data_IF_942515313099
#
_entry.id   IF_942515313099
#
_cell.length_a   1.000
_cell.length_b   1.000
_cell.length_c   1.000
_cell.angle_alpha   90.00
_cell.angle_beta   90.00
_cell.angle_gamma   90.00
#
_symmetry.space_group_name_H-M   'P 1'
#
loop_
_entity.id
_entity.type
_entity.pdbx_description
1 polymer ?
#
# COMPACT_ATOMS: atom_id res chain seq x y z
N UNK A 1 -9.14 -25.16 16.02
CA UNK A 1 -10.58 -24.65 15.54
C UNK A 1 -10.52 -23.02 15.84
N UNK A 2 -10.10 -22.38 15.02
CA UNK A 2 -10.09 -20.80 15.50
C UNK A 2 -11.71 -20.19 14.88
N UNK A 3 -12.88 -19.72 14.79
CA UNK A 3 -13.54 -19.40 14.67
C UNK A 3 -13.31 -18.02 14.22
N UNK A 4 -13.25 -18.10 12.60
CA UNK A 4 -13.14 -16.50 12.21
C UNK A 4 -14.40 -15.39 12.38
N UNK A 5 -13.77 -14.89 13.50
CA UNK A 5 -14.43 -13.23 13.71
C UNK A 5 -14.13 -12.76 11.98
N UNK A 6 -15.06 -12.82 11.50
CA UNK A 6 -15.59 -11.71 10.05
C UNK A 6 -15.69 -10.46 10.36
N UNK A 7 -14.40 -9.64 10.42
CA UNK A 7 -14.14 -8.40 10.66
C UNK A 7 -14.13 -7.93 8.93
N UNK A 8 -14.78 -7.94 8.23
CA UNK A 8 -14.91 -7.26 6.74
C UNK A 8 -13.22 -7.32 6.60
N UNK A 9 -12.80 -7.95 5.62
CA UNK A 9 -11.69 -7.25 5.05
C UNK A 9 -10.18 -6.83 5.52
N UNK A 10 -10.04 -6.68 6.74
CA UNK A 10 -8.54 -7.04 7.14
C UNK A 10 -8.45 -8.24 7.65
N UNK A 11 -7.21 -8.15 6.30
CA UNK A 11 -6.50 -9.71 6.60
C UNK A 11 -4.83 -9.12 7.58
N UNK A 12 -5.22 -9.05 8.41
CA UNK A 12 -4.11 -8.86 9.11
C UNK A 12 -3.06 -10.15 9.23
N UNK A 13 -2.26 -9.94 8.21
CA UNK A 13 -1.95 -11.03 7.45
C UNK A 13 -0.35 -10.37 8.94
N UNK A 14 -0.72 -11.53 9.91
CA UNK A 14 0.82 -11.41 10.80
C UNK A 14 1.74 -12.57 10.14
N UNK A 15 2.85 -11.99 9.50
CA UNK A 15 3.89 -12.78 8.85
C UNK A 15 4.17 -13.76 9.09
N UNK A 16 3.49 -14.98 9.48
CA UNK A 16 3.41 -16.53 9.86
C UNK A 16 4.98 -16.88 8.82
N UNK A 17 6.23 -16.46 9.56
CA UNK A 17 7.79 -16.96 9.09
C UNK A 17 8.21 -17.18 10.62
N UNK A 18 7.72 -17.95 11.51
CA UNK A 18 7.52 -18.24 12.69
C UNK A 18 7.15 -19.72 12.95
N UNK A 19 7.39 -20.76 12.26
CA UNK A 19 6.90 -22.27 12.36
C UNK A 19 8.27 -23.03 13.73
N UNK A 20 7.63 -22.74 14.97
CA UNK A 20 8.62 -23.65 15.97
C UNK A 20 8.26 -22.84 17.24
N UNK A 21 7.98 -23.73 18.27
CA UNK A 21 7.85 -23.87 19.77
C UNK A 21 7.77 -22.49 20.40
N UNK A 22 6.91 -22.21 21.24
CA UNK A 22 6.43 -21.17 22.74
C UNK A 22 7.46 -21.40 23.51
N UNK A 23 8.76 -21.09 23.15
CA UNK A 23 9.41 -20.21 24.31
C UNK A 23 9.91 -19.18 24.42
N UNK A 24 9.83 -18.24 24.97
CA UNK A 24 10.76 -16.91 25.23
C UNK A 24 11.45 -15.93 23.83
N UNK A 25 10.49 -16.23 22.90
CA UNK A 25 11.32 -15.10 21.90
C UNK A 25 10.88 -13.52 22.15
N UNK A 26 11.70 -13.02 22.48
CA UNK A 26 11.73 -11.66 22.46
C UNK A 26 11.64 -11.03 21.03
N UNK A 27 10.29 -10.75 20.68
CA UNK A 27 10.17 -10.37 19.04
C UNK A 27 10.32 -8.95 19.24
N UNK A 28 12.26 -8.97 18.73
CA UNK A 28 12.70 -7.75 18.31
C UNK A 28 11.88 -7.05 17.23
N UNK A 29 11.31 -5.96 16.78
CA UNK A 29 11.23 -5.13 15.93
C UNK A 29 9.39 -4.96 15.98
N UNK A 30 9.42 -3.59 14.52
CA UNK A 30 7.53 -3.16 14.60
C UNK A 30 6.53 -3.87 15.12
N UNK A 31 6.93 -5.58 14.83
CA UNK A 31 5.37 -5.76 14.92
C UNK A 31 5.14 -5.97 15.94
N UNK A 32 5.87 -5.26 17.71
CA UNK A 32 5.82 -5.95 19.11
C UNK A 32 4.43 -5.13 19.42
N UNK A 33 4.69 -3.52 18.86
CA UNK A 33 3.38 -2.48 19.43
C UNK A 33 2.13 -2.84 18.52
N UNK A 34 1.99 -3.49 17.40
CA UNK A 34 1.00 -3.72 16.77
C UNK A 34 0.15 -4.87 17.54
N UNK A 35 0.94 -5.79 17.85
CA UNK A 35 -0.06 -7.18 18.79
C UNK A 35 -0.63 -6.57 19.86
N UNK A 36 -0.24 -5.33 20.65
CA UNK A 36 -0.86 -4.76 21.61
C UNK A 36 -2.22 -4.49 21.32
N UNK A 37 -2.20 -3.79 20.35
CA UNK A 37 -4.06 -3.51 19.57
C UNK A 37 -4.71 -4.62 19.72
N UNK A 38 -4.57 -6.00 19.74
CA UNK A 38 -4.93 -6.96 18.80
C UNK A 38 -5.83 -7.23 20.87
N UNK A 39 -6.46 -7.23 21.11
CA UNK A 39 -7.44 -7.47 22.31
C UNK A 39 -8.13 -8.90 21.71
N UNK A 40 -9.29 -9.75 23.04
CA UNK A 40 -9.91 -10.60 23.10
C UNK A 40 -10.80 -10.17 22.63
N UNK A 41 -11.71 -8.30 22.31
CA UNK A 41 -12.54 -7.76 22.44
C UNK A 41 -12.31 -7.42 20.65
N UNK A 42 -11.57 -7.02 19.74
CA UNK A 42 -11.05 -6.78 19.03
C UNK A 42 -9.87 -5.97 18.43
N UNK A 43 -9.86 -4.98 17.74
CA UNK A 43 -8.60 -4.55 16.98
C UNK A 43 -8.74 -2.78 17.81
N UNK A 44 -7.93 -2.56 18.61
CA UNK A 44 -8.19 -1.26 18.50
C UNK A 44 -6.76 -0.15 17.79
N UNK A 45 -7.88 0.06 16.62
CA UNK A 45 -7.28 0.79 15.28
C UNK A 45 -7.15 1.97 15.41
N UNK A 46 -7.77 2.46 16.57
CA UNK A 46 -6.78 4.28 16.75
C UNK A 46 -5.41 4.09 17.47
N UNK A 47 -5.39 3.29 18.19
CA UNK A 47 -3.99 2.55 18.42
C UNK A 47 -2.69 2.30 17.88
N UNK A 48 -3.67 1.35 16.41
CA UNK A 48 -3.07 0.94 15.53
C UNK A 48 -2.61 1.89 14.52
N UNK A 49 -3.08 2.48 14.49
CA UNK A 49 -2.92 3.95 13.00
C UNK A 49 -1.81 4.92 13.45
N UNK A 50 -2.10 4.78 14.96
CA UNK A 50 -1.01 5.84 15.48
C UNK A 50 0.51 5.24 15.50
N UNK A 51 0.34 3.74 15.50
CA UNK A 51 2.01 2.96 15.30
C UNK A 51 2.47 3.30 14.47
N UNK A 52 2.13 4.09 13.16
CA UNK A 52 2.26 3.98 11.81
C UNK A 52 4.00 4.97 11.53
N UNK A 53 3.91 5.81 12.23
CA UNK A 53 5.09 6.89 12.18
C UNK A 53 6.34 6.11 12.85
N UNK A 54 6.40 4.76 13.90
CA UNK A 54 7.48 4.42 14.09
C UNK A 54 7.72 3.05 12.98
N UNK A 55 6.68 2.48 12.58
CA UNK A 55 6.91 1.14 11.07
C UNK A 55 7.35 2.16 10.36
N UNK A 56 6.90 3.16 9.48
CA UNK A 56 8.07 3.75 8.68
C UNK A 56 9.01 4.09 8.51
N UNK A 57 9.81 4.01 9.93
CA UNK A 57 11.19 3.95 10.17
C UNK A 57 11.81 2.92 9.90
N UNK A 58 10.96 1.70 10.50
CA UNK A 58 11.71 0.58 10.88
C UNK A 58 11.58 -0.64 9.89
N UNK A 59 10.43 -0.50 9.01
CA UNK A 59 10.40 -1.70 7.92
C UNK A 59 9.74 -0.74 7.34
N UNK A 60 9.72 -0.26 6.04
CA UNK A 60 9.52 -0.04 4.64
C UNK A 60 8.32 -0.63 3.65
N UNK A 61 8.32 -2.22 3.73
CA UNK A 61 7.63 -3.00 3.18
C UNK A 61 6.24 -3.14 4.19
N UNK A 62 6.81 -3.25 5.34
CA UNK A 62 5.60 -3.47 6.33
C UNK A 62 4.58 -2.07 6.46
N UNK A 63 5.16 -1.00 6.44
CA UNK A 63 4.14 0.49 6.57
C UNK A 63 3.53 0.80 4.99
N UNK A 64 4.20 -0.02 3.44
CA UNK A 64 3.63 -0.52 2.38
C UNK A 64 2.27 -0.87 2.41
N UNK A 65 2.42 -2.31 3.07
CA UNK A 65 1.09 -2.93 3.07
C UNK A 65 -0.20 -2.55 4.30
N UNK A 66 0.65 -2.01 5.65
CA UNK A 66 -0.49 -1.25 6.55
C UNK A 66 -1.31 -0.48 5.75
N UNK A 67 -0.36 0.95 5.06
CA UNK A 67 -1.04 2.03 4.29
C UNK A 67 -2.04 1.56 3.32
N UNK A 68 -1.68 0.86 2.61
CA UNK A 68 -2.29 0.30 1.82
C UNK A 68 -4.19 -0.47 2.09
N UNK A 69 -3.72 -1.09 3.05
CA UNK A 69 -4.71 -1.79 4.03
C UNK A 69 -5.60 -1.47 4.55
N UNK A 70 -5.15 -0.28 5.19
CA UNK A 70 -5.85 1.02 5.87
C UNK A 70 -6.86 1.91 5.12
N UNK A 71 -6.12 2.19 4.02
CA UNK A 71 -6.89 2.86 2.93
C UNK A 71 -7.66 2.30 2.06
N UNK A 72 -7.56 1.17 1.57
CA UNK A 72 -8.85 0.40 0.80
C UNK A 72 -9.71 -0.50 2.18
N UNK A 73 -9.71 -0.40 3.14
CA UNK A 73 -10.47 -0.90 4.44
C UNK A 73 -10.67 0.22 5.22
N UNK A 74 -11.36 1.29 5.32
CA UNK A 74 -11.26 2.47 6.27
C UNK A 74 -12.02 2.33 7.08
N UNK A 75 -12.28 0.86 8.33
CA UNK A 75 -12.94 1.57 9.02
C UNK A 75 -12.66 2.08 10.03
N UNK A 76 -13.10 3.14 10.78
CA UNK A 76 -12.80 3.85 11.65
C UNK A 76 -11.33 4.57 11.80
N UNK A 77 -11.19 5.16 10.25
CA UNK A 77 -9.77 6.24 10.18
C UNK A 77 -10.27 7.07 10.44
N UNK A 78 -10.01 7.84 11.30
CA UNK A 78 -9.71 9.40 10.78
C UNK A 78 -8.85 10.38 10.12
N UNK A 79 -9.91 11.30 9.42
CA UNK A 79 -9.51 12.07 8.47
C UNK A 79 -7.82 12.28 8.37
N UNK A 80 -7.34 12.76 9.48
CA UNK A 80 -5.87 13.09 9.93
C UNK A 80 -5.42 12.07 9.26
N UNK A 81 -5.40 10.92 10.41
CA UNK A 81 -4.75 9.53 9.84
C UNK A 81 -4.56 9.06 8.38
N UNK A 82 -5.54 9.19 7.68
CA UNK A 82 -5.99 9.05 6.31
C UNK A 82 -5.38 10.12 5.34
N UNK A 83 -5.19 11.34 5.68
CA UNK A 83 -4.19 12.32 4.85
C UNK A 83 -2.50 11.46 5.38
N UNK A 84 -2.17 11.41 6.83
CA UNK A 84 -0.65 10.91 6.72
C UNK A 84 -0.01 9.82 5.66
N UNK A 85 -1.27 8.38 5.81
CA UNK A 85 -1.27 7.22 4.94
C UNK A 85 -1.04 7.77 3.14
N UNK A 86 -2.54 8.61 2.80
CA UNK A 86 -2.65 9.38 1.79
C UNK A 86 -0.98 9.87 1.48
N UNK A 87 -0.47 11.16 1.80
CA UNK A 87 1.11 11.60 2.13
C UNK A 87 2.04 10.38 2.00
N UNK A 88 2.43 9.44 2.67
CA UNK A 88 3.29 8.47 2.73
C UNK A 88 3.66 7.84 1.25
N UNK A 89 2.28 7.67 0.87
CA UNK A 89 2.01 6.29 -0.16
C UNK A 89 2.49 6.97 -1.79
N UNK A 90 2.45 8.58 -1.87
CA UNK A 90 2.18 9.94 -2.92
C UNK A 90 4.04 9.63 -2.89
N UNK A 91 4.45 10.42 -1.39
CA UNK A 91 6.02 10.43 -1.44
C UNK A 91 7.00 9.12 -1.75
N UNK A 92 6.72 8.31 -1.58
CA UNK A 92 7.30 6.70 -1.93
C UNK A 92 6.86 6.23 -2.59
N UNK A 93 5.64 6.54 -3.38
CA UNK A 93 5.43 5.98 -4.70
C UNK A 93 6.31 5.06 -5.81
N UNK A 94 7.27 6.16 -6.00
CA UNK A 94 8.59 5.20 -6.88
C UNK A 94 9.13 3.60 -6.01
N UNK A 95 9.30 4.53 -5.04
CA UNK A 95 9.83 2.96 -3.60
C UNK A 95 8.61 1.97 -4.23
N UNK A 96 7.31 2.28 -3.82
CA UNK A 96 5.59 1.32 -3.54
C UNK A 96 5.81 0.92 -4.98
N UNK A 97 6.04 1.37 -6.26
CA UNK A 97 6.01 0.46 -7.06
C UNK A 97 6.83 -0.68 -7.31
N UNK A 98 7.98 -0.21 -7.08
CA UNK A 98 9.31 -1.17 -7.27
C UNK A 98 8.66 -2.54 -6.33
N UNK A 99 8.01 -2.61 -5.28
CA UNK A 99 7.72 -3.53 -4.29
C UNK A 99 6.70 -4.42 -4.52
N UNK A 100 5.39 -3.42 -5.23
CA UNK A 100 4.02 -3.92 -5.59
C UNK A 100 3.82 -4.61 -6.73
N UNK A 101 4.88 -4.23 -7.60
CA UNK A 101 4.59 -4.70 -9.48
C UNK A 101 5.64 -6.50 -9.09
N UNK A 102 6.44 -6.60 -8.79
CA UNK A 102 7.26 -7.72 -8.69
C UNK A 102 5.85 -8.35 -7.66
N UNK A 103 5.11 -8.22 -7.03
CA UNK A 103 4.81 -9.41 -5.94
C UNK A 103 3.17 -9.45 -6.28
N UNK A 104 2.92 -8.72 -7.76
CA UNK A 104 1.89 -9.07 -8.72
C UNK A 104 0.52 -8.13 -7.67
N UNK A 105 0.73 -7.23 -7.22
CA UNK A 105 -0.44 -6.48 -5.68
C UNK A 105 -1.18 -5.34 -6.47
N UNK A 106 -1.80 -6.19 -7.38
CA UNK A 106 -2.71 -5.37 -8.53
C UNK A 106 -3.60 -4.47 -8.18
N UNK A 107 -4.06 -5.16 -6.98
CA UNK A 107 -5.46 -4.73 -6.12
C UNK A 107 -4.65 -3.34 -5.55
N UNK A 108 -3.90 -3.31 -5.01
CA UNK A 108 -2.93 -2.22 -4.19
C UNK A 108 -2.45 -1.55 -5.34
N UNK A 109 -1.97 -1.49 -6.21
CA UNK A 109 -1.78 -0.88 -7.73
C UNK A 109 -3.27 -0.08 -8.00
N UNK A 110 -4.53 -0.97 -8.59
CA UNK A 110 -5.58 -0.33 -8.63
C UNK A 110 -5.75 0.87 -7.97
N UNK A 111 -5.71 0.84 -6.51
CA UNK A 111 -6.57 1.48 -5.46
C UNK A 111 -5.65 2.41 -5.86
N UNK A 112 -4.03 2.79 -5.95
CA UNK A 112 -3.68 3.95 -5.71
C UNK A 112 -3.38 4.83 -7.53
N UNK A 113 -3.62 4.11 -8.16
CA UNK A 113 -4.42 4.78 -9.60
C UNK A 113 -5.25 5.38 -9.56
N UNK A 114 -6.75 4.88 -8.88
CA UNK A 114 -8.16 4.84 -8.88
C UNK A 114 -7.89 6.58 -8.20
N UNK A 115 -7.21 6.31 -6.65
CA UNK A 115 -6.87 7.36 -5.62
C UNK A 115 -6.11 8.60 -6.00
N UNK A 116 -5.39 8.57 -7.11
CA UNK A 116 -4.51 9.82 -7.89
C UNK A 116 -3.30 9.60 -7.20
N UNK A 117 -2.80 8.74 -6.93
CA UNK A 117 -1.57 8.70 -5.89
C UNK A 117 -0.23 8.40 -6.47
N UNK A 118 0.05 8.45 -7.65
CA UNK A 118 1.06 7.91 -8.69
C UNK A 118 1.37 9.13 -9.48
N UNK A 119 2.55 9.73 -9.12
CA UNK A 119 3.10 10.96 -9.98
C UNK A 119 3.73 10.86 -11.42
N UNK A 120 3.19 11.35 -12.32
CA UNK A 120 3.82 11.22 -13.33
C UNK A 120 5.50 10.61 -13.08
N UNK A 121 6.38 11.10 -12.40
CA UNK A 121 8.15 10.25 -12.62
C UNK A 121 7.68 9.15 -12.22
N UNK A 122 7.08 8.68 -11.29
CA UNK A 122 6.78 7.06 -10.44
C UNK A 122 6.47 6.35 -11.67
N UNK A 123 5.61 7.19 -12.59
CA UNK A 123 4.57 6.33 -13.54
C UNK A 123 5.99 5.65 -14.66
N UNK A 124 6.29 6.76 -14.65
CA UNK A 124 7.25 6.53 -15.37
C UNK A 124 8.67 5.57 -15.85
N UNK A 125 8.64 5.08 -14.79
CA UNK A 125 9.76 4.27 -14.02
C UNK A 125 8.83 2.49 -13.98
N UNK A 126 7.97 2.56 -13.48
CA UNK A 126 7.12 1.37 -13.07
C UNK A 126 6.64 1.05 -14.54
N UNK A 127 6.53 1.60 -15.47
CA UNK A 127 5.89 0.80 -16.97
C UNK A 127 6.68 0.19 -17.47
N UNK A 128 8.10 0.67 -17.37
CA UNK A 128 8.96 -0.44 -18.48
C UNK A 128 9.27 -1.90 -16.79
N UNK A 129 9.29 -1.38 -15.79
CA UNK A 129 9.57 -2.85 -14.49
C UNK A 129 8.35 -3.63 -14.87
N UNK A 130 6.84 -2.91 -14.97
CA UNK A 130 5.77 -4.30 -15.17
C UNK A 130 6.08 -4.83 -16.17
N UNK A 131 6.76 -4.31 -17.68
CA UNK A 131 6.86 -4.72 -19.07
C UNK A 131 8.21 -6.05 -18.90
N UNK A 132 9.08 -5.96 -17.73
CA UNK A 132 10.08 -6.38 -17.81
C UNK A 132 9.94 -7.73 -16.92
N UNK A 133 8.71 -7.51 -15.76
CA UNK A 133 8.99 -8.29 -14.97
C UNK A 133 7.29 -9.75 -15.49
N UNK A 134 6.77 -8.88 -16.98
CA UNK A 134 5.90 -9.90 -17.77
C UNK A 134 4.18 -9.51 -16.50
N UNK A 135 4.24 -8.53 -16.23
CA UNK A 135 3.02 -8.04 -15.18
C UNK A 135 2.10 -7.59 -16.00
N UNK A 136 1.04 -7.95 -17.04
CA UNK A 136 0.71 -7.54 -18.29
C UNK A 136 -0.91 -6.56 -17.69
N UNK A 137 -1.28 -7.34 -16.44
CA UNK A 137 -2.17 -6.40 -16.29
C UNK A 137 -2.21 -5.34 -15.35
N UNK A 138 -1.10 -5.45 -14.83
CA UNK A 138 -0.37 -4.16 -14.18
C UNK A 138 0.11 -2.76 -15.28
N UNK A 139 0.89 -3.12 -16.52
CA UNK A 139 1.32 -2.71 -17.13
C UNK A 139 0.11 -2.00 -18.02
N UNK A 140 -1.34 -3.15 -18.51
CA UNK A 140 -2.51 -2.17 -19.01
C UNK A 140 -3.18 -1.35 -17.94
N UNK A 141 -3.22 -1.74 -16.15
CA UNK A 141 -3.72 -0.55 -15.48
C UNK A 141 -2.80 0.43 -15.48
N UNK A 142 -1.38 0.86 -15.62
CA UNK A 142 -0.67 1.46 -15.30
C UNK A 142 -0.91 2.17 -16.54
N UNK A 143 -1.06 2.27 -17.79
CA UNK A 143 -1.16 2.45 -19.18
C UNK A 143 -2.58 3.10 -19.35
N UNK A 144 -3.34 2.99 -18.67
CA UNK A 144 -4.71 3.45 -18.73
C UNK A 144 -4.45 4.94 -18.02
N UNK A 145 -4.62 4.60 -16.48
CA UNK A 145 -3.98 5.69 -15.46
C UNK A 145 -3.26 6.94 -16.42
N UNK A 146 -1.88 6.44 -16.96
CA UNK A 146 -1.36 7.37 -17.89
C UNK A 146 -1.95 8.12 -18.69
N UNK A 147 -3.19 7.44 -19.44
CA UNK A 147 -3.53 7.91 -20.37
C UNK A 147 -4.74 9.03 -20.05
N UNK A 148 -5.24 8.68 -19.01
CA UNK A 148 -6.55 8.95 -18.57
C UNK A 148 -5.99 10.82 -17.27
N UNK A 149 -5.22 10.44 -16.92
CA UNK A 149 -4.41 11.87 -16.35
C UNK A 149 -3.17 12.23 -16.38
N UNK A 150 -2.20 11.80 -17.17
CA UNK A 150 -1.38 12.99 -18.26
C UNK A 150 -1.20 12.89 -20.01
N UNK A 151 -2.26 12.14 -20.46
CA UNK A 151 -2.58 12.17 -21.95
C UNK A 151 -2.72 12.92 -22.90
N UNK A 152 -3.48 13.83 -21.97
CA UNK A 152 -4.47 15.00 -22.74
C UNK A 152 -3.02 16.87 -22.38
N UNK A 153 -2.31 15.97 -21.70
CA UNK A 153 -0.43 17.06 -22.58
C UNK A 153 -0.20 17.67 -23.43
N UNK A 154 -0.21 16.30 -24.38
CA UNK A 154 0.64 15.85 -25.53
C UNK A 154 -0.20 16.94 -26.59
N UNK A 155 -1.89 16.61 -26.48
CA UNK A 155 -2.34 17.08 -27.66
C UNK A 155 -2.54 19.01 -27.77
N UNK A 156 -1.97 19.33 -27.03
CA UNK A 156 -1.91 20.89 -27.50
C UNK A 156 -0.61 21.35 -27.96
N UNK A 157 0.26 20.96 -28.45
CA UNK A 157 1.46 21.49 -28.72
C UNK A 157 1.70 21.49 -30.60
N UNK A 158 0.61 21.06 -31.24
CA UNK A 158 0.39 21.32 -32.69
C UNK A 158 -0.70 22.24 -32.93
N UNK A 159 -0.15 23.50 -32.65
CA UNK A 159 -0.68 24.63 -33.62
C UNK A 159 0.36 24.76 -34.71
N UNK A 160 -0.97 24.31 -35.71
CA UNK A 160 -0.13 24.40 -37.27
C UNK A 160 0.16 26.01 -37.35
N UNK A 161 0.67 26.78 -37.55
CA UNK A 161 0.78 27.95 -38.52
C UNK A 161 1.16 27.29 -39.50
N UNK A 162 0.34 28.37 -40.10
CA UNK A 162 0.20 28.30 -41.79
C UNK A 162 0.33 30.52 -41.78
#
# INVERSE_FOLDING_TARGET
MWAAADVSGICIQFCGRCGGSVLHHKIEGSGYPYRECVTRKGVDLLAYDRLFAQVVNDDYRTAIEIACDRLMYPVELENHLREQYEQYLEQNAEVILKVLIPENKVEEISYLCASCLIPEAALADALPLASEEKMSQIAAILMEYQRSNFGKKKASTMSLDW
#
